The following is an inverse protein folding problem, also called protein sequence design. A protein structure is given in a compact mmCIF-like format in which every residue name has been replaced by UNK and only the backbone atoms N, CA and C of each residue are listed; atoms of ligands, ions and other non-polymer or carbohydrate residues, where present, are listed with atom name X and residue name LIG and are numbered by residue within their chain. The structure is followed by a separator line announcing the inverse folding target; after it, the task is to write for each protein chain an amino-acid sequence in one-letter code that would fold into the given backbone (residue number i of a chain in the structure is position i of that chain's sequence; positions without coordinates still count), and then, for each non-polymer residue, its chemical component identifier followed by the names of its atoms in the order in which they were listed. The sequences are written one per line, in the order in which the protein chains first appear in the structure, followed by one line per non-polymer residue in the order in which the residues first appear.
data_IF_519424662422
#
_entry.id   IF_519424662422
#
_cell.length_a   1.000
_cell.length_b   1.000
_cell.length_c   1.000
_cell.angle_alpha   90.00
_cell.angle_beta   90.00
_cell.angle_gamma   90.00
#
_symmetry.space_group_name_H-M   'P 1'
#
loop_
_entity.id
_entity.type
_entity.pdbx_description
1 polymer ?
#
# COMPACT_ATOMS: atom_id res chain seq x y z
N UNK A 1 7.75 23.33 -17.33
CA UNK A 1 7.46 21.89 -16.54
C UNK A 1 8.18 21.89 -15.47
N UNK A 2 7.30 21.49 -14.51
CA UNK A 2 7.55 21.87 -12.62
C UNK A 2 8.14 20.33 -12.91
N UNK A 3 9.31 19.71 -12.96
CA UNK A 3 10.16 18.92 -12.30
C UNK A 3 9.99 19.66 -10.52
N UNK A 4 8.72 19.24 -9.60
CA UNK A 4 9.13 18.92 -7.86
C UNK A 4 9.86 18.11 -7.92
N UNK A 5 11.06 18.51 -6.91
CA UNK A 5 12.37 17.69 -6.87
C UNK A 5 11.65 16.44 -5.84
N UNK A 6 12.26 15.42 -6.81
CA UNK A 6 11.60 14.10 -6.20
C UNK A 6 12.19 14.14 -4.47
N UNK A 7 13.30 14.68 -4.41
CA UNK A 7 14.02 14.29 -2.78
C UNK A 7 12.92 15.39 -1.73
N UNK A 8 12.23 16.53 -2.24
CA UNK A 8 11.93 17.76 -1.64
C UNK A 8 10.48 16.66 -1.27
N UNK A 9 9.98 16.28 -2.44
CA UNK A 9 8.88 15.58 -1.85
C UNK A 9 8.81 14.04 -1.15
N UNK A 10 9.91 13.38 -0.92
CA UNK A 10 10.37 12.20 -0.30
C UNK A 10 10.11 12.68 1.40
N UNK A 11 11.03 13.98 1.59
CA UNK A 11 11.27 14.52 2.67
C UNK A 11 9.58 15.09 3.06
N UNK A 12 8.90 15.47 2.50
CA UNK A 12 7.46 16.03 2.86
C UNK A 12 6.91 14.69 2.69
N UNK A 13 7.02 13.22 2.38
CA UNK A 13 5.98 12.01 2.42
C UNK A 13 6.74 11.79 3.54
N UNK A 14 7.72 12.12 4.45
CA UNK A 14 8.51 11.71 5.30
C UNK A 14 8.37 12.70 7.06
N UNK A 15 7.73 13.23 6.45
CA UNK A 15 7.16 14.37 7.52
C UNK A 15 6.28 13.94 8.50
N UNK A 16 6.10 14.57 9.74
CA UNK A 16 5.67 13.63 10.97
C UNK A 16 3.60 14.55 10.75
N UNK A 17 4.16 15.75 9.61
CA UNK A 17 2.63 16.36 9.50
C UNK A 17 1.77 15.46 8.63
N UNK A 18 0.62 15.16 9.19
CA UNK A 18 -0.32 13.98 8.35
C UNK A 18 -0.91 15.36 6.67
N UNK A 19 -1.13 16.31 7.39
CA UNK A 19 -1.38 17.37 5.44
C UNK A 19 -0.08 17.56 4.51
N UNK A 20 1.29 17.50 5.33
CA UNK A 20 2.75 17.74 4.34
C UNK A 20 2.66 16.34 3.49
N UNK A 21 2.65 14.98 4.42
CA UNK A 21 2.77 13.95 3.84
C UNK A 21 1.93 13.60 2.91
N UNK A 22 0.71 14.22 3.03
CA UNK A 22 -0.48 13.60 1.82
C UNK A 22 -0.47 14.49 0.99
N UNK A 23 -0.30 15.83 0.88
CA UNK A 23 0.24 16.74 -0.30
C UNK A 23 1.20 16.10 -0.96
N UNK A 24 2.37 15.60 -0.11
CA UNK A 24 3.78 15.04 -0.74
C UNK A 24 3.96 13.97 -1.70
N UNK A 25 2.81 12.84 -1.11
CA UNK A 25 2.78 11.61 -1.63
C UNK A 25 1.32 12.08 -2.88
N UNK A 26 0.78 13.03 -2.83
CA UNK A 26 -0.26 13.25 -3.89
C UNK A 26 0.81 14.14 -5.14
N UNK A 27 1.56 14.81 -4.64
CA UNK A 27 2.51 14.89 -5.95
C UNK A 27 3.67 14.30 -6.66
N UNK A 28 3.94 13.13 -5.66
CA UNK A 28 4.65 11.92 -6.32
C UNK A 28 3.82 11.46 -7.29
N UNK A 29 2.58 11.14 -7.09
CA UNK A 29 2.01 10.29 -8.08
C UNK A 29 1.51 11.01 -9.34
N UNK A 30 1.48 12.52 -9.00
CA UNK A 30 1.86 13.34 -10.52
C UNK A 30 2.90 13.81 -11.21
N UNK A 31 3.89 12.62 -10.44
CA UNK A 31 5.06 12.76 -10.98
C UNK A 31 5.93 11.79 -11.74
N UNK A 32 4.29 10.41 -11.61
CA UNK A 32 4.35 9.54 -12.33
C UNK A 32 5.22 8.21 -12.16
N UNK A 33 5.81 7.41 -12.92
CA UNK A 33 6.85 6.50 -12.80
C UNK A 33 7.91 6.52 -12.21
N UNK A 34 8.96 7.73 -11.51
CA UNK A 34 9.23 8.59 -10.69
C UNK A 34 8.91 8.69 -9.11
N UNK A 35 7.81 9.35 -9.31
CA UNK A 35 7.46 9.27 -7.92
C UNK A 35 6.57 8.11 -7.29
N UNK A 36 6.44 7.22 -8.38
CA UNK A 36 5.77 5.99 -7.67
C UNK A 36 6.95 4.99 -7.33
N UNK A 37 8.46 5.00 -7.87
CA UNK A 37 9.73 4.58 -7.43
C UNK A 37 9.88 5.30 -5.94
N UNK A 38 9.79 6.41 -5.80
CA UNK A 38 9.86 6.62 -4.28
C UNK A 38 8.66 6.23 -3.49
N UNK A 39 7.31 6.19 -4.13
CA UNK A 39 6.17 5.84 -3.09
C UNK A 39 6.51 4.07 -2.53
N UNK A 40 6.60 3.34 -3.76
CA UNK A 40 7.41 1.78 -3.30
C UNK A 40 8.49 1.80 -2.14
N UNK A 41 9.48 3.20 -2.24
CA UNK A 41 10.48 2.64 -1.38
C UNK A 41 10.32 3.16 -0.25
N UNK A 42 9.25 3.92 0.19
CA UNK A 42 8.63 4.62 1.58
C UNK A 42 7.98 3.59 1.73
N UNK A 43 6.82 2.94 1.13
CA UNK A 43 6.24 2.18 1.95
C UNK A 43 6.93 0.44 2.21
N UNK A 44 8.28 0.59 1.66
CA UNK A 44 8.58 -0.63 2.08
C UNK A 44 9.74 -0.27 2.84
N UNK A 45 10.01 0.88 3.40
CA UNK A 45 11.42 1.30 4.13
C UNK A 45 10.71 0.55 5.55
N UNK A 46 11.15 -0.64 6.36
CA UNK A 46 10.79 -1.00 7.75
C UNK A 46 11.05 -0.07 8.70
N UNK A 47 12.13 1.26 8.21
CA UNK A 47 12.73 2.22 9.36
C UNK A 47 12.02 3.35 9.68
N UNK A 48 11.07 3.13 8.55
CA UNK A 48 9.75 4.55 7.95
C UNK A 48 8.84 4.69 9.32
N UNK A 49 8.10 5.82 10.06
CA UNK A 49 7.10 5.02 10.71
C UNK A 49 5.81 4.45 10.07
N UNK A 50 5.01 3.85 10.75
CA UNK A 50 3.93 3.47 10.09
C UNK A 50 3.00 4.11 9.09
N UNK A 51 2.89 5.44 9.83
CA UNK A 51 1.94 6.00 8.91
C UNK A 51 2.35 6.72 7.62
N UNK A 52 3.91 6.72 7.90
CA UNK A 52 4.30 6.98 6.67
C UNK A 52 4.37 6.42 5.71
N UNK A 53 4.45 5.12 5.80
CA UNK A 53 4.69 3.98 4.98
C UNK A 53 3.09 3.81 4.35
N UNK A 54 2.14 3.88 5.45
CA UNK A 54 0.75 3.56 4.85
C UNK A 54 0.07 4.65 4.07
N UNK A 55 0.59 5.85 4.37
CA UNK A 55 0.56 7.11 3.70
C UNK A 55 0.84 6.86 1.89
N UNK A 56 2.09 6.11 1.74
CA UNK A 56 3.11 5.97 0.48
C UNK A 56 2.36 4.96 0.03
N UNK A 57 1.92 4.11 0.99
CA UNK A 57 1.05 2.71 -0.14
C UNK A 57 -0.23 2.73 -0.34
N UNK A 58 -1.10 3.75 0.11
CA UNK A 58 -2.20 4.61 -0.29
C UNK A 58 -2.22 4.91 -1.31
N UNK A 59 -1.29 5.90 -1.80
CA UNK A 59 -0.85 6.49 -3.21
C UNK A 59 -0.23 5.46 -3.91
N UNK A 60 0.20 4.42 -3.60
CA UNK A 60 0.71 3.82 -4.85
C UNK A 60 -0.44 3.95 -6.27
N UNK A 61 -0.09 4.05 -7.77
CA UNK A 61 -0.84 3.62 -8.69
C UNK A 61 -0.80 2.01 -8.90
N UNK A 62 -1.84 1.96 -8.86
CA UNK A 62 -2.22 0.68 -9.70
C UNK A 62 -1.79 0.13 -10.68
N UNK A 63 -0.61 0.43 -10.79
CA UNK A 63 0.09 0.38 -12.57
C UNK A 63 0.84 -1.23 -11.83
N UNK A 64 1.21 -2.10 -13.35
CA UNK A 64 2.31 -3.09 -13.57
C UNK A 64 3.87 -2.42 -12.88
N UNK A 65 4.18 -2.71 -11.43
CA UNK A 65 5.48 -2.27 -11.38
C UNK A 65 5.18 -2.22 -9.70
N UNK A 66 3.86 -1.77 -9.28
CA UNK A 66 3.23 -2.33 -7.97
C UNK A 66 3.64 -3.69 -7.18
N UNK A 67 3.72 -4.94 -8.21
CA UNK A 67 3.74 -6.38 -8.08
C UNK A 67 4.43 -6.76 -6.69
N UNK A 68 5.63 -6.43 -6.96
CA UNK A 68 6.50 -7.11 -5.81
C UNK A 68 6.78 -6.12 -4.60
N UNK A 69 6.62 -4.95 -4.96
CA UNK A 69 6.38 -4.39 -3.35
C UNK A 69 5.46 -4.47 -2.69
N UNK A 70 3.90 -5.05 -3.14
CA UNK A 70 2.55 -5.47 -3.08
C UNK A 70 2.75 -6.93 -2.48
N UNK A 71 3.52 -7.63 -3.23
CA UNK A 71 4.11 -8.80 -2.66
C UNK A 71 5.38 -8.78 -1.08
N UNK A 72 5.85 -7.65 -1.30
CA UNK A 72 6.51 -7.60 0.02
C UNK A 72 5.56 -7.07 1.38
N UNK A 73 4.58 -6.39 0.78
CA UNK A 73 4.09 -5.50 2.42
C UNK A 73 2.70 -6.58 2.80
N UNK A 74 2.31 -7.62 1.37
CA UNK A 74 1.31 -8.77 1.88
C UNK A 74 1.70 -9.35 2.97
N UNK A 75 3.37 -9.82 2.59
CA UNK A 75 4.20 -10.22 4.03
C UNK A 75 4.68 -8.88 5.29
N UNK A 76 4.36 -8.18 5.30
CA UNK A 76 4.52 -7.09 6.48
C UNK A 76 4.22 -7.42 7.49
N UNK A 77 4.74 -7.59 9.11
CA UNK A 77 4.14 -7.80 10.15
C UNK A 77 3.25 -6.90 10.60
N UNK A 78 2.83 -5.75 10.02
CA UNK A 78 2.41 -4.49 10.55
C UNK A 78 0.62 -5.15 9.57
N UNK A 79 -0.12 -5.69 10.41
CA UNK A 79 -1.83 -6.13 9.68
C UNK A 79 -2.41 -4.77 9.14
N UNK A 80 -2.04 -3.52 9.04
CA UNK A 80 -2.79 -2.15 8.62
C UNK A 80 -1.86 -2.42 7.51
N UNK A 81 -0.91 -2.84 7.10
CA UNK A 81 -0.23 -2.53 5.95
C UNK A 81 -0.30 -3.74 4.81
N UNK A 82 -0.66 -5.48 5.44
CA UNK A 82 -1.38 -5.74 4.84
C UNK A 82 -2.64 -5.87 4.40
N UNK A 83 -3.75 -5.08 5.33
CA UNK A 83 -4.80 -4.63 4.71
C UNK A 83 -5.02 -4.13 3.50
N UNK A 84 -4.13 -2.54 3.62
CA UNK A 84 -4.28 -1.63 2.63
C UNK A 84 -3.26 -2.35 1.69
N UNK A 85 -2.35 -3.60 1.43
CA UNK A 85 -1.78 -3.81 -0.04
C UNK A 85 -2.88 -4.72 -0.23
N UNK A 86 -3.87 -5.22 0.37
CA UNK A 86 -4.74 -6.42 -0.03
C UNK A 86 -6.16 -5.50 -0.87
N UNK A 87 -6.21 -4.12 -0.49
CA UNK A 87 -6.85 -3.30 -1.16
C UNK A 87 -6.29 -2.48 -2.32
N UNK A 88 -5.04 -2.52 -2.52
CA UNK A 88 -4.54 -1.91 -3.59
C UNK A 88 -3.85 -3.54 -4.74
N UNK A 89 -4.11 -4.84 -4.19
CA UNK A 89 -4.31 -6.03 -4.62
C UNK A 89 -6.21 -5.88 -5.93
N UNK A 90 -7.08 -6.00 -4.61
CA UNK A 90 -8.11 -6.13 -5.39
C UNK A 90 -8.51 -4.57 -6.47
N UNK A 91 -7.63 -3.19 -6.37
CA UNK A 91 -7.63 -2.25 -7.03
C UNK A 91 -7.08 -1.95 -8.43
N UNK A 92 -5.91 -3.23 -8.28
CA UNK A 92 -4.98 -3.30 -9.57
C UNK A 92 -5.48 -4.55 -10.12
N UNK A 93 -6.16 -5.23 -9.79
CA UNK A 93 -6.62 -6.65 -10.66
C UNK A 93 -5.26 -7.90 -10.08
N UNK A 94 -4.83 -7.70 -8.90
CA UNK A 94 -3.46 -8.30 -9.29
C UNK A 94 -3.35 -9.65 -9.10
N UNK A 95 -4.16 -10.68 -9.95
CA UNK A 95 -4.53 -11.74 -10.16
C UNK A 95 -3.46 -12.85 -9.78
N UNK A 96 -1.74 -12.52 -10.20
CA UNK A 96 -0.60 -12.95 -9.90
C UNK A 96 -0.45 -13.08 -8.42
N UNK A 97 -1.20 -12.03 -7.49
CA UNK A 97 -0.88 -12.45 -6.07
C UNK A 97 -1.73 -13.25 -5.33
N UNK A 98 -2.50 -13.94 -6.27
CA UNK A 98 -3.99 -14.79 -5.77
C UNK A 98 -3.25 -15.51 -4.50
N UNK A 99 -2.17 -16.79 -4.92
CA UNK A 99 -1.86 -17.55 -4.22
C UNK A 99 -1.30 -16.90 -2.58
N UNK A 100 -0.68 -15.60 -2.68
CA UNK A 100 -0.63 -14.71 -1.84
C UNK A 100 -1.33 -14.75 -0.37
N UNK A 101 -2.60 -13.99 -1.29
CA UNK A 101 -4.10 -13.29 -0.87
C UNK A 101 -4.18 -14.85 -0.13
N UNK A 102 -5.01 -15.79 -0.49
CA UNK A 102 -5.24 -16.82 -0.41
C UNK A 102 -4.31 -17.55 0.83
N UNK A 103 -3.16 -17.26 1.33
CA UNK A 103 -2.58 -17.64 2.25
C UNK A 103 -2.89 -16.80 3.58
N UNK A 104 -3.40 -15.22 3.41
CA UNK A 104 -3.83 -14.64 3.96
C UNK A 104 -5.03 -14.84 4.69
N UNK A 105 -5.47 -15.38 3.97
CA UNK A 105 -7.11 -16.21 4.87
C UNK A 105 -7.11 -16.79 5.77
N UNK A 106 -6.26 -17.29 6.10
CA UNK A 106 -5.74 -18.30 7.86
C UNK A 106 -4.94 -16.57 8.16
N UNK A 107 -4.76 -16.19 8.49
CA UNK A 107 -3.91 -15.21 9.24
C UNK A 107 -5.06 -14.58 10.36
N UNK A 108 -4.26 -14.51 11.48
CA UNK A 108 -5.31 -14.43 12.91
C UNK A 108 -4.90 -13.36 13.41
N UNK A 109 -4.61 -12.61 12.60
CA UNK A 109 -4.10 -11.09 12.59
C UNK A 109 -4.75 -10.34 12.83
N UNK A 110 -5.41 -9.25 13.58
CA UNK A 110 -6.16 -8.26 13.48
C UNK A 110 -6.27 -6.75 14.15
N UNK A 111 -7.03 -5.77 13.86
CA UNK A 111 -5.94 -4.49 14.13
C UNK A 111 -7.42 -3.45 14.65
N UNK A 112 -7.52 -2.43 15.10
CA UNK A 112 -8.25 -1.90 15.29
C UNK A 112 -8.10 -0.36 14.68
N UNK A 113 -9.55 -0.23 13.82
CA UNK A 113 -9.17 1.08 13.22
C UNK A 113 -10.65 2.05 13.36
N UNK A 114 -10.90 3.30 13.91
CA UNK A 114 -11.71 3.92 14.25
C UNK A 114 -13.01 2.83 14.96
N UNK A 115 -12.61 2.66 16.27
CA UNK A 115 -13.35 1.62 16.78
C UNK A 115 -14.21 0.37 16.04
N UNK A 116 -13.54 -0.25 14.88
CA UNK A 116 -13.79 -1.63 14.52
C UNK A 116 -12.63 -2.10 14.30
N UNK A 117 -12.92 -3.76 14.56
CA UNK A 117 -11.75 -4.76 14.62
C UNK A 117 -12.05 -5.14 12.98
N UNK A 118 -10.41 -4.85 12.46
CA UNK A 118 -10.61 -5.27 11.06
C UNK A 118 -9.81 -6.72 11.37
N UNK A 119 -10.05 -7.87 10.82
CA UNK A 119 -9.55 -8.82 10.31
C UNK A 119 -8.71 -9.38 8.98
N UNK A 120 -7.46 -9.65 8.91
CA UNK A 120 -6.47 -9.65 7.93
C UNK A 120 -7.26 -10.77 6.95
N UNK A 121 -7.24 -11.99 7.31
CA UNK A 121 -8.42 -13.26 7.17
C UNK A 121 -9.76 -12.79 6.28
N UNK A 122 -10.90 -12.00 6.93
CA UNK A 122 -11.71 -11.72 6.05
C UNK A 122 -11.59 -10.63 4.74
N UNK A 123 -10.68 -10.01 4.80
CA UNK A 123 -10.13 -8.69 3.75
C UNK A 123 -9.73 -9.47 2.98
N UNK A 124 -8.55 -10.41 3.34
CA UNK A 124 -8.45 -11.85 1.87
C UNK A 124 -9.22 -12.26 1.38
N UNK A 125 -10.00 -13.02 2.67
CA UNK A 125 -11.18 -13.58 1.48
C UNK A 125 -12.08 -12.59 0.47
N UNK A 126 -12.11 -11.62 1.12
CA UNK A 126 -12.56 -10.65 0.08
C UNK A 126 -12.39 -10.82 -1.21
N UNK A 127 -11.13 -10.43 -0.91
CA UNK A 127 -10.23 -9.32 -2.16
C UNK A 127 -10.03 -10.95 -3.20
N UNK A 128 -10.12 -11.96 -2.86
CA UNK A 128 -10.09 -13.13 -2.96
C UNK A 128 -10.99 -13.60 -4.09
N UNK A 129 -12.12 -13.44 -3.34
CA UNK A 129 -13.64 -13.82 -3.99
C UNK A 129 -13.60 -12.68 -5.49
N UNK A 130 -13.27 -11.30 -4.70
CA UNK A 130 -12.84 -10.49 -6.20
C UNK A 130 -12.23 -10.28 -7.02
N UNK A 131 -11.38 -11.11 -7.19
CA UNK A 131 -10.19 -11.47 -7.88
C UNK A 131 -10.67 -12.61 -8.90
N UNK A 132 -11.73 -13.82 -8.51
CA UNK A 132 -12.21 -14.78 -8.78
C UNK A 132 -13.44 -14.66 -9.85
N UNK A 133 -14.48 -14.08 -9.10
CA UNK A 133 -15.51 -13.29 -9.59
C UNK A 133 -15.69 -13.20 -11.10
N UNK A 134 -14.25 -13.37 -11.96
CA UNK A 134 -14.71 -12.75 -13.58
C UNK A 134 -13.38 -13.32 -14.34
N UNK A 135 -14.39 -14.94 -13.78
CA UNK A 135 -13.81 -15.74 -15.34
C UNK A 135 -14.98 -15.83 -16.85
#
# INVERSE_FOLDING_TARGET
MVTDDLGALEAGLRSEGFLDREVAATKLVAAGRDGARVLVQVATDRGAPQAVRVTALRHLPADEGATDALRTLLGDALPVLRVVALDKVEQARAAALAPLVEALTRDPATFCDLDEEISVADVAARVLASLSSRE
#
